data_IF_679993785041
#
_entry.id   IF_679993785041
#
_cell.length_a   1.000
_cell.length_b   1.000
_cell.length_c   1.000
_cell.angle_alpha   90.00
_cell.angle_beta   90.00
_cell.angle_gamma   90.00
#
_symmetry.space_group_name_H-M   'P 1'
#
loop_
_entity.id
_entity.type
_entity.pdbx_description
1 polymer ?
#
# COMPACT_ATOMS: atom_id res chain seq x y z
N UNK A 1 2.75 14.05 -31.09
CA UNK A 1 2.35 13.63 -29.67
C UNK A 1 2.93 12.31 -29.54
N UNK A 2 3.98 12.19 -28.23
CA UNK A 2 4.70 11.37 -27.57
C UNK A 2 4.37 12.01 -26.39
N UNK A 3 3.48 10.72 -25.69
CA UNK A 3 2.98 10.78 -24.32
C UNK A 3 4.71 10.44 -23.34
N UNK A 4 5.52 11.51 -22.82
CA UNK A 4 6.51 11.61 -22.44
C UNK A 4 6.52 10.47 -20.85
N UNK A 5 7.32 9.79 -20.76
CA UNK A 5 7.45 8.61 -20.10
C UNK A 5 7.72 8.95 -18.69
N UNK A 6 7.00 9.43 -17.79
CA UNK A 6 7.42 10.08 -16.45
C UNK A 6 8.29 8.77 -15.87
N UNK A 7 9.51 8.57 -15.99
CA UNK A 7 9.92 8.17 -15.06
C UNK A 7 9.84 8.29 -13.57
N UNK A 8 9.39 7.57 -12.82
CA UNK A 8 9.33 7.48 -11.58
C UNK A 8 10.21 7.28 -10.83
N UNK A 9 11.43 7.80 -10.26
CA UNK A 9 12.64 7.49 -9.86
C UNK A 9 12.54 6.42 -9.04
N UNK A 10 13.68 5.36 -9.35
CA UNK A 10 13.58 4.50 -8.35
C UNK A 10 14.71 5.13 -7.37
N UNK A 11 13.75 5.10 -6.36
CA UNK A 11 14.46 5.95 -4.93
C UNK A 11 15.07 5.18 -3.93
N UNK A 12 16.04 5.06 -3.93
CA UNK A 12 17.26 4.58 -3.06
C UNK A 12 17.02 4.46 -1.75
N UNK A 13 15.47 4.09 -1.19
CA UNK A 13 15.00 4.53 0.49
C UNK A 13 14.89 3.13 0.56
N UNK A 14 15.81 1.99 0.91
CA UNK A 14 15.53 0.88 1.42
C UNK A 14 17.14 1.24 2.30
N UNK A 15 17.21 2.48 2.60
CA UNK A 15 18.49 2.64 3.89
C UNK A 15 17.98 4.33 4.77
N UNK A 16 16.63 3.35 5.38
CA UNK A 16 16.07 4.41 6.47
C UNK A 16 14.73 4.47 6.53
N UNK A 17 13.82 4.26 5.45
CA UNK A 17 12.13 4.05 6.20
C UNK A 17 11.88 3.54 7.30
N UNK A 18 10.82 4.11 8.00
CA UNK A 18 10.78 3.67 8.73
C UNK A 18 10.04 2.81 9.15
N UNK A 19 9.44 1.38 9.78
CA UNK A 19 8.96 0.49 9.59
C UNK A 19 7.12 0.39 9.36
N UNK A 20 6.82 1.34 9.94
CA UNK A 20 5.19 1.69 9.22
C UNK A 20 5.67 2.28 8.11
N UNK A 21 6.50 2.94 7.40
CA UNK A 21 7.01 3.64 6.06
C UNK A 21 7.09 2.69 5.24
N UNK A 22 7.63 1.41 5.39
CA UNK A 22 8.33 0.05 4.65
C UNK A 22 6.35 -0.71 4.38
N UNK A 23 5.92 -0.79 5.84
CA UNK A 23 4.32 -1.64 5.29
C UNK A 23 3.57 -0.43 4.83
N UNK A 24 3.23 0.85 4.93
CA UNK A 24 2.45 1.91 3.59
C UNK A 24 3.11 1.41 2.23
N UNK A 25 4.19 1.32 2.01
CA UNK A 25 4.85 1.38 0.69
C UNK A 25 4.67 -0.36 0.31
N UNK A 26 4.67 -1.21 1.12
CA UNK A 26 4.40 -2.59 0.85
C UNK A 26 3.21 -2.23 0.22
N UNK A 27 1.84 -2.61 0.95
CA UNK A 27 0.60 -2.12 0.67
C UNK A 27 0.39 -1.61 -0.76
N UNK A 28 1.08 -0.42 -1.12
CA UNK A 28 1.06 0.20 -2.49
C UNK A 28 1.78 -0.86 -3.60
N UNK A 29 2.65 -1.24 -3.24
CA UNK A 29 2.96 -1.91 -4.15
C UNK A 29 2.00 -2.82 -4.16
N UNK A 30 1.37 -3.68 -3.50
CA UNK A 30 0.56 -5.07 -3.63
C UNK A 30 -0.64 -4.39 -4.69
N UNK A 31 -1.19 -3.48 -4.03
CA UNK A 31 -2.27 -2.92 -4.94
C UNK A 31 -1.70 -2.78 -6.30
N UNK A 32 -0.86 -1.95 -6.77
CA UNK A 32 -0.10 -1.69 -8.04
C UNK A 32 -0.35 -2.98 -8.84
N UNK A 33 0.59 -4.09 -8.30
CA UNK A 33 0.68 -5.74 -8.71
C UNK A 33 -0.52 -6.24 -8.73
N UNK A 34 -2.05 -5.78 -7.82
CA UNK A 34 -3.15 -6.84 -8.27
C UNK A 34 -3.55 -5.82 -9.35
N UNK A 35 -3.42 -4.15 -9.43
CA UNK A 35 -4.39 -3.71 -10.63
C UNK A 35 -3.26 -4.26 -11.84
N UNK A 36 -1.80 -4.67 -11.99
CA UNK A 36 -1.76 -4.76 -13.18
C UNK A 36 -2.13 -6.44 -14.00
N UNK A 37 -2.83 -6.78 -12.93
CA UNK A 37 -3.10 -8.40 -12.78
C UNK A 37 -4.58 -8.17 -13.15
N UNK A 38 -5.12 -7.00 -13.68
CA UNK A 38 -6.46 -6.50 -13.89
C UNK A 38 -7.84 -7.21 -12.44
N UNK A 39 -7.28 -7.35 -12.05
CA UNK A 39 -8.04 -7.57 -10.82
C UNK A 39 -8.77 -6.82 -9.94
N UNK A 40 -10.17 -6.17 -10.43
CA UNK A 40 -10.41 -4.85 -9.36
C UNK A 40 -11.02 -4.91 -8.16
N UNK A 41 -11.97 -5.98 -7.58
CA UNK A 41 -11.62 -6.29 -6.46
C UNK A 41 -11.36 -7.19 -5.66
N UNK A 42 -10.43 -6.97 -4.86
CA UNK A 42 -10.16 -7.06 -3.31
C UNK A 42 -9.89 -6.22 -2.24
N UNK A 43 -9.90 -7.99 -1.39
CA UNK A 43 -9.34 -7.74 0.02
C UNK A 43 -7.86 -7.23 0.42
N UNK A 44 -7.39 -6.25 0.94
CA UNK A 44 -6.11 -6.55 1.73
C UNK A 44 -6.38 -6.38 3.36
N UNK A 45 -5.07 -7.51 3.68
CA UNK A 45 -5.05 -7.41 5.35
C UNK A 45 -3.59 -7.17 5.83
N UNK A 46 -3.44 -6.46 7.01
CA UNK A 46 -2.47 -5.89 7.04
C UNK A 46 -2.48 -6.14 8.50
N UNK A 47 -1.33 -6.61 9.11
CA UNK A 47 -0.96 -6.29 10.49
C UNK A 47 -0.49 -5.35 10.93
N UNK A 48 -0.79 -4.00 10.59
CA UNK A 48 -0.05 -2.95 11.47
C UNK A 48 -1.39 -1.88 11.51
N UNK A 49 -2.14 -2.10 12.53
CA UNK A 49 -3.43 -1.46 12.58
C UNK A 49 -2.88 0.56 12.16
N UNK A 50 -1.91 1.09 12.41
CA UNK A 50 -1.41 2.25 11.73
C UNK A 50 -1.78 2.39 10.19
N UNK A 51 -1.53 1.51 9.46
CA UNK A 51 -1.67 1.37 8.12
C UNK A 51 -3.13 1.67 8.24
N UNK A 52 -3.83 1.08 8.64
CA UNK A 52 -5.74 1.24 8.24
C UNK A 52 -6.12 2.38 9.30
N UNK A 53 -5.71 3.03 10.02
CA UNK A 53 -5.68 4.38 10.13
C UNK A 53 -4.94 5.37 9.27
N UNK A 54 -3.83 5.04 8.83
CA UNK A 54 -3.77 6.25 7.42
C UNK A 54 -4.09 6.06 6.32
N UNK A 55 -5.09 4.94 5.91
CA UNK A 55 -6.01 4.65 4.77
C UNK A 55 -7.30 5.43 5.47
N UNK A 56 -7.74 5.47 6.69
CA UNK A 56 -8.88 5.84 7.11
C UNK A 56 -8.86 7.81 7.67
N UNK A 57 -7.81 8.04 8.17
CA UNK A 57 -7.85 9.37 7.96
C UNK A 57 -6.40 10.00 7.52
N UNK A 58 -5.82 9.96 6.47
CA UNK A 58 -4.81 10.97 5.90
C UNK A 58 -4.46 12.24 6.17
N UNK A 59 -5.18 13.30 6.42
CA UNK A 59 -5.23 14.18 7.13
C UNK A 59 -4.34 14.09 8.32
N UNK A 60 -4.36 12.86 9.06
CA UNK A 60 -3.55 13.28 10.32
C UNK A 60 -2.02 12.79 10.09
N UNK A 61 -1.95 12.45 9.10
CA UNK A 61 -0.64 11.60 8.56
C UNK A 61 -0.11 12.47 7.42
N UNK A 62 0.43 14.11 7.70
CA UNK A 62 1.31 14.69 6.58
C UNK A 62 2.46 13.99 6.21
N UNK A 63 3.29 13.75 7.34
CA UNK A 63 4.26 12.99 6.45
C UNK A 63 4.57 11.72 5.96
N UNK A 64 3.24 11.02 5.27
CA UNK A 64 2.85 10.18 4.54
C UNK A 64 2.05 10.66 3.16
N UNK A 65 1.76 12.19 3.02
CA UNK A 65 0.67 12.89 2.38
C UNK A 65 1.09 12.09 0.63
N UNK A 66 2.35 11.95 0.33
CA UNK A 66 2.73 11.59 -0.93
C UNK A 66 1.81 10.11 -1.04
N UNK A 67 2.60 9.30 -0.28
CA UNK A 67 2.47 7.84 -0.24
C UNK A 67 0.73 7.77 -0.08
N UNK A 68 -0.40 8.55 0.48
CA UNK A 68 -1.29 7.99 1.13
C UNK A 68 -2.31 8.54 -0.72
N UNK A 69 -1.73 9.97 -1.38
CA UNK A 69 -2.41 9.96 -2.12
C UNK A 69 -2.30 9.26 -3.53
N UNK A 70 -1.31 8.22 -3.85
CA UNK A 70 -0.75 7.07 -4.29
C UNK A 70 -1.48 5.99 -4.02
N UNK A 71 -1.85 5.71 -2.66
CA UNK A 71 -3.13 4.63 -2.10
C UNK A 71 -4.41 4.91 -2.44
N UNK A 72 -4.70 6.00 -2.59
CA UNK A 72 -5.71 6.64 -2.80
C UNK A 72 -6.19 6.19 -4.31
N UNK A 73 -5.09 7.27 -5.56
CA UNK A 73 -5.41 6.91 -6.45
C UNK A 73 -5.09 5.63 -7.12
N UNK A 74 -4.96 4.32 -6.40
CA UNK A 74 -4.92 3.29 -6.59
C UNK A 74 -5.98 2.71 -5.93
N UNK A 75 -6.73 2.84 -5.23
CA UNK A 75 -7.93 2.39 -4.84
C UNK A 75 -9.07 3.46 -5.32
N UNK A 76 -9.17 4.49 -6.03
CA UNK A 76 -10.20 5.00 -7.21
C UNK A 76 -9.97 3.92 -8.27
N UNK A 77 -9.25 3.06 -8.75
CA UNK A 77 -8.75 2.06 -10.06
C UNK A 77 -9.67 0.58 -9.49
N UNK A 78 -9.92 0.80 -8.41
CA UNK A 78 -10.73 -0.77 -7.73
C UNK A 78 -12.36 -0.50 -7.82
N UNK A 79 -12.76 -1.37 -8.68
CA UNK A 79 -14.19 -1.45 -8.33
C UNK A 79 -14.73 -1.72 -6.63
N UNK A 80 -13.90 -2.12 -6.00
CA UNK A 80 -14.33 -3.00 -4.13
C UNK A 80 -12.57 -3.30 -3.99
N UNK A 81 -12.66 -1.95 -2.80
CA UNK A 81 -11.72 -2.05 -2.19
C UNK A 81 -11.92 -2.70 -0.46
N UNK A 82 -11.56 -3.76 0.04
CA UNK A 82 -11.55 -3.70 1.65
C UNK A 82 -9.76 -3.50 2.08
N UNK A 83 -10.25 -3.00 3.23
CA UNK A 83 -8.50 -2.79 4.42
C UNK A 83 -8.97 -3.38 5.60
N UNK A 84 -8.74 -4.29 5.83
CA UNK A 84 -8.32 -5.31 7.35
C UNK A 84 -7.39 -5.16 7.86
N UNK A 85 -7.68 -5.11 9.18
CA UNK A 85 -6.38 -5.33 10.40
C UNK A 85 -7.17 -6.67 10.87
N UNK A 86 -5.59 -7.35 10.76
CA UNK A 86 -5.41 -8.63 11.09
C UNK A 86 -4.41 -9.28 12.43
N UNK A 87 -4.74 -9.47 13.35
CA UNK A 87 -4.09 -9.70 14.26
C UNK A 87 -3.07 -11.11 13.81
N UNK A 88 -1.37 -10.94 14.11
CA UNK A 88 -0.32 -11.31 13.45
C UNK A 88 -0.46 -12.89 14.05
N UNK A 89 -1.57 -13.23 15.08
CA UNK A 89 -1.27 -14.94 15.35
C UNK A 89 -2.83 -15.57 14.15
N UNK A 90 -3.03 -14.72 12.95
CA UNK A 90 -3.74 -15.60 12.08
C UNK A 90 -3.20 -15.69 10.75
N UNK A 91 -2.08 -14.98 10.75
CA UNK A 91 -1.27 -15.40 9.76
C UNK A 91 -0.33 -16.37 9.65
N UNK A 92 -1.13 -18.00 9.59
CA UNK A 92 -0.68 -19.35 9.86
C UNK A 92 -0.11 -19.82 8.35
N UNK A 93 -0.38 -19.08 6.88
CA UNK A 93 0.76 -19.09 5.97
C UNK A 93 1.31 -18.51 6.00
N UNK A 94 1.54 -16.62 6.40
CA UNK A 94 2.75 -16.11 6.06
C UNK A 94 3.89 -16.36 6.97
N UNK A 95 3.22 -16.83 7.98
CA UNK A 95 5.12 -17.63 8.89
C UNK A 95 5.67 -18.91 8.84
N UNK A 96 6.06 -18.92 7.13
CA UNK A 96 6.66 -20.24 6.88
C UNK A 96 7.55 -19.78 5.74
N UNK A 97 8.08 -18.36 5.52
CA UNK A 97 9.00 -17.89 4.87
C UNK A 97 10.29 -17.27 5.33
N UNK A 98 10.12 -16.93 7.02
CA UNK A 98 10.94 -16.38 7.85
C UNK A 98 12.09 -17.69 7.85
#
# INVERSE_FOLDING_TARGET
MEPGEKLWGTCNLWRGASPLQTEVEALLWAMQCILRYNKLVMVFETDCSDVVRMVSNPEEWQAFAVLLEEIDRCKRRFTSFTLTHIPRTSDTKADKLA
#
